data_IF_392451104034
#
_entry.id   IF_392451104034
#
_cell.length_a   1.000
_cell.length_b   1.000
_cell.length_c   1.000
_cell.angle_alpha   90.00
_cell.angle_beta   90.00
_cell.angle_gamma   90.00
#
_symmetry.space_group_name_H-M   'P 1'
#
loop_
_entity.id
_entity.type
_entity.pdbx_description
1 polymer ?
#
# COMPACT_ATOMS: atom_id res chain seq x y z
N UNK A 1 11.93 10.84 25.00
CA UNK A 1 10.45 10.43 24.84
C UNK A 1 9.77 11.12 23.91
N UNK A 2 10.00 12.95 23.45
CA UNK A 2 9.17 13.30 22.72
C UNK A 2 9.94 12.77 21.20
N UNK A 3 11.23 12.83 20.62
CA UNK A 3 11.85 12.30 19.64
C UNK A 3 11.59 10.95 19.09
N UNK A 4 11.10 9.97 20.07
CA UNK A 4 10.70 9.02 20.00
C UNK A 4 8.69 8.61 19.30
N UNK A 5 8.31 9.81 20.03
CA UNK A 5 7.05 10.36 19.45
C UNK A 5 6.97 10.59 17.94
N UNK A 6 7.87 11.67 17.59
CA UNK A 6 8.29 12.35 16.41
C UNK A 6 8.77 11.27 15.28
N UNK A 7 9.14 10.47 15.84
CA UNK A 7 9.71 9.10 14.61
C UNK A 7 8.24 8.24 14.19
N UNK A 8 7.92 8.11 15.26
CA UNK A 8 6.28 7.26 14.70
C UNK A 8 5.56 8.24 14.07
N UNK A 9 5.18 9.18 14.82
CA UNK A 9 4.46 10.09 13.47
C UNK A 9 5.33 9.93 12.25
N UNK A 10 6.10 10.54 12.06
CA UNK A 10 6.99 10.13 11.08
C UNK A 10 6.76 9.04 10.23
N UNK A 11 6.99 7.74 10.63
CA UNK A 11 6.66 6.59 10.24
C UNK A 11 5.66 6.39 9.83
N UNK A 12 4.51 6.48 10.55
CA UNK A 12 2.70 6.46 9.87
C UNK A 12 1.97 7.40 8.91
N UNK A 13 3.13 9.25 8.38
CA UNK A 13 3.15 9.49 7.44
C UNK A 13 3.62 9.50 6.61
N UNK A 14 4.92 8.82 6.35
CA UNK A 14 5.50 8.24 5.43
C UNK A 14 5.07 6.45 5.19
N UNK A 15 4.06 5.86 5.69
CA UNK A 15 3.77 4.64 5.15
C UNK A 15 2.58 5.24 4.21
N UNK A 16 1.62 6.36 4.83
CA UNK A 16 0.54 6.84 4.48
C UNK A 16 0.97 7.46 2.73
N UNK A 17 2.14 8.53 2.74
CA UNK A 17 2.28 8.51 1.49
C UNK A 17 3.15 7.62 0.45
N UNK A 18 3.24 6.58 0.80
CA UNK A 18 3.82 5.67 0.24
C UNK A 18 2.40 4.70 -0.11
N UNK A 19 1.91 4.55 0.31
CA UNK A 19 -0.04 4.00 0.58
C UNK A 19 -0.44 4.98 -1.05
N UNK A 20 -0.16 6.10 -1.07
CA UNK A 20 -0.69 6.94 -2.24
C UNK A 20 0.30 7.07 -3.37
N UNK A 21 1.62 6.81 -2.81
CA UNK A 21 2.66 6.92 -4.07
C UNK A 21 2.36 5.49 -5.25
N UNK A 22 2.55 4.47 -3.96
CA UNK A 22 2.12 3.23 -5.02
C UNK A 22 0.86 3.06 -5.65
N UNK A 23 -0.20 3.32 -4.95
CA UNK A 23 -1.43 2.97 -5.64
C UNK A 23 -1.55 4.28 -7.04
N UNK A 24 -0.40 5.23 -6.80
CA UNK A 24 -0.81 6.22 -7.88
C UNK A 24 -0.15 5.79 -9.11
N UNK A 25 1.15 4.99 -9.16
CA UNK A 25 2.30 4.45 -9.86
C UNK A 25 1.46 3.53 -9.99
N UNK A 26 0.89 2.22 -9.65
CA UNK A 26 0.31 1.22 -10.09
C UNK A 26 -1.20 1.66 -11.53
N UNK A 27 -1.85 2.72 -10.98
CA UNK A 27 -2.85 3.00 -11.61
C UNK A 27 -2.19 4.14 -12.56
N UNK A 28 -1.51 4.12 -12.83
CA UNK A 28 -0.33 4.89 -14.02
C UNK A 28 -0.21 3.66 -15.09
N UNK A 29 0.78 3.19 -14.78
CA UNK A 29 1.45 1.75 -15.00
C UNK A 29 0.27 0.72 -15.64
N UNK A 30 -0.86 0.74 -15.17
CA UNK A 30 -2.09 0.07 -15.58
C UNK A 30 -2.87 0.82 -16.90
N UNK A 31 -3.06 2.44 -16.94
CA UNK A 31 -3.53 3.23 -17.60
C UNK A 31 -2.70 3.44 -19.09
N UNK A 32 -1.06 3.46 -18.41
CA UNK A 32 -0.06 3.89 -19.70
C UNK A 32 0.38 2.50 -20.87
N UNK A 33 0.41 1.29 -19.64
CA UNK A 33 0.90 0.01 -20.73
C UNK A 33 -0.58 -0.86 -20.95
N UNK A 34 -1.60 -1.17 -19.84
CA UNK A 34 -2.70 -1.63 -20.06
C UNK A 34 -3.64 -1.44 -21.12
N UNK A 35 -3.88 0.43 -21.46
CA UNK A 35 -4.86 1.13 -21.35
C UNK A 35 -6.32 0.56 -20.75
N UNK A 36 -6.38 -0.67 -19.47
CA UNK A 36 -7.40 -1.20 -19.15
C UNK A 36 -7.23 -0.52 -17.66
N UNK A 37 -8.98 -0.54 -17.11
CA UNK A 37 -8.81 -0.51 -15.58
C UNK A 37 -8.11 -0.99 -15.24
N UNK A 38 -7.04 -0.21 -13.63
CA UNK A 38 -6.74 -1.55 -12.40
C UNK A 38 -7.27 -2.28 -12.24
N UNK A 39 -8.91 -2.41 -11.95
CA UNK A 39 -9.39 -3.49 -11.32
C UNK A 39 -9.47 -4.73 -12.59
N UNK A 40 -9.42 -4.55 -14.03
CA UNK A 40 -9.73 -5.24 -14.76
C UNK A 40 -8.12 -6.07 -15.18
N UNK A 41 -7.00 -4.88 -14.89
CA UNK A 41 -5.57 -6.35 -14.83
C UNK A 41 -5.62 -7.16 -13.17
N UNK A 42 -6.27 -6.51 -12.32
CA UNK A 42 -6.35 -7.21 -10.95
C UNK A 42 -6.98 -8.60 -11.46
N UNK A 43 -8.46 -8.25 -11.51
CA UNK A 43 -9.15 -10.06 -12.18
C UNK A 43 -8.61 -10.25 -12.91
N UNK A 44 -8.25 -9.82 -14.29
CA UNK A 44 -7.57 -10.92 -15.12
C UNK A 44 -6.02 -11.49 -14.49
N UNK A 45 -5.27 -11.17 -13.58
CA UNK A 45 -3.90 -11.54 -12.89
C UNK A 45 -4.66 -12.34 -12.05
N UNK A 46 -6.03 -12.37 -11.01
CA UNK A 46 -6.22 -13.18 -10.18
C UNK A 46 -6.85 -14.48 -11.53
N UNK A 47 -7.25 -14.66 -12.29
CA UNK A 47 -7.97 -15.87 -12.95
C UNK A 47 -6.53 -16.68 -13.55
N UNK A 48 -5.59 -15.44 -14.10
CA UNK A 48 -4.53 -16.36 -14.30
C UNK A 48 -3.47 -17.10 -13.43
N UNK A 49 -3.71 -16.02 -12.10
CA UNK A 49 -2.95 -16.72 -10.86
C UNK A 49 -3.46 -18.51 -10.47
N UNK A 50 -5.13 -18.31 -10.77
CA UNK A 50 -6.07 -19.88 -10.17
C UNK A 50 -5.67 -20.47 -11.28
N UNK A 51 -5.44 -19.81 -12.62
CA UNK A 51 -4.62 -21.32 -13.49
C UNK A 51 -3.54 -21.46 -13.53
N UNK A 52 -2.52 -20.88 -12.61
CA UNK A 52 -1.33 -21.45 -12.25
C UNK A 52 -0.15 -20.87 -13.50
N UNK A 53 -0.54 -19.85 -14.02
CA UNK A 53 0.20 -19.34 -15.45
C UNK A 53 1.04 -18.28 -15.02
N UNK A 54 1.17 -18.03 -13.65
CA UNK A 54 1.27 -16.63 -12.79
C UNK A 54 2.89 -16.96 -12.69
N UNK A 55 3.59 -16.47 -13.19
CA UNK A 55 5.22 -16.20 -12.60
C UNK A 55 5.59 -15.65 -10.79
N UNK A 56 6.50 -15.86 -10.60
CA UNK A 56 6.65 -15.61 -8.93
C UNK A 56 6.73 -14.10 -9.07
N UNK A 57 7.38 -13.36 -9.85
CA UNK A 57 7.57 -11.85 -9.43
C UNK A 57 5.95 -11.46 -9.80
N UNK A 58 4.83 -11.88 -11.50
CA UNK A 58 3.69 -11.58 -11.09
C UNK A 58 3.07 -11.94 -9.82
N UNK A 59 3.15 -12.94 -9.21
CA UNK A 59 2.24 -13.12 -8.05
C UNK A 59 2.64 -12.17 -6.86
N UNK A 60 3.89 -11.51 -6.60
CA UNK A 60 4.50 -10.63 -5.81
C UNK A 60 3.69 -9.18 -6.43
N UNK A 61 3.34 -9.05 -7.47
CA UNK A 61 2.69 -7.93 -8.24
C UNK A 61 1.39 -8.06 -7.65
N UNK A 62 0.95 -9.05 -8.08
CA UNK A 62 -0.76 -9.38 -7.30
C UNK A 62 -0.97 -9.12 -6.01
N UNK A 63 0.38 -9.73 -5.45
CA UNK A 63 -0.06 -9.74 -3.83
C UNK A 63 0.53 -8.07 -3.26
N UNK A 64 0.70 -6.86 -3.64
CA UNK A 64 0.97 -5.71 -3.67
C UNK A 64 -0.16 -5.10 -4.03
N UNK A 65 -0.78 -5.24 -4.98
CA UNK A 65 -1.73 -4.90 -5.57
C UNK A 65 -2.93 -5.15 -4.65
N UNK A 66 -3.31 -6.52 -4.14
CA UNK A 66 -4.22 -6.81 -3.10
C UNK A 66 -4.28 -5.77 -1.91
N UNK A 67 -2.78 -5.95 -1.14
CA UNK A 67 -2.14 -4.84 0.07
C UNK A 67 -2.57 -3.38 -0.27
N UNK A 68 -2.42 -2.77 -1.53
CA UNK A 68 -2.86 -1.57 -1.86
C UNK A 68 -4.40 -1.52 -2.11
N UNK A 69 -5.02 -2.34 -2.86
CA UNK A 69 -6.37 -2.37 -2.32
C UNK A 69 -7.27 -2.15 -0.95
N UNK A 70 -6.57 -3.47 -0.05
CA UNK A 70 -7.32 -3.21 1.43
C UNK A 70 -6.76 -2.34 2.14
N UNK A 71 -6.25 -1.08 1.71
CA UNK A 71 -5.72 0.34 2.49
C UNK A 71 -4.51 0.04 3.55
N UNK A 72 -4.12 -1.31 3.96
CA UNK A 72 -3.42 -1.75 4.92
C UNK A 72 -2.04 -0.57 5.20
N UNK A 73 -1.47 -0.28 4.55
CA UNK A 73 -0.47 0.65 4.63
C UNK A 73 -0.90 2.30 5.42
N UNK A 74 -2.73 2.45 4.90
CA UNK A 74 -3.02 3.45 5.43
C UNK A 74 -3.38 3.02 6.85
N UNK A 75 -4.06 2.02 7.28
CA UNK A 75 -4.42 2.23 8.34
C UNK A 75 -3.69 1.61 9.51
N UNK A 76 -2.32 0.81 9.14
CA UNK A 76 -0.87 1.01 10.06
C UNK A 76 -0.50 2.30 10.32
N UNK A 77 -0.52 3.57 9.08
CA UNK A 77 -0.01 4.69 9.09
C UNK A 77 -0.55 5.29 10.45
N UNK A 78 -2.01 5.65 9.99
CA UNK A 78 -2.76 6.24 10.76
C UNK A 78 -2.70 5.66 12.57
N UNK A 79 -2.59 4.65 12.70
CA UNK A 79 -2.36 3.84 13.68
C UNK A 79 -1.31 4.49 14.20
N UNK A 80 -0.01 4.23 13.90
CA UNK A 80 1.10 4.79 13.98
C UNK A 80 1.21 6.27 14.43
N UNK A 81 0.13 7.14 13.47
CA UNK A 81 0.28 8.65 14.42
C UNK A 81 -0.63 8.92 15.51
N UNK A 82 -1.66 7.74 15.38
CA UNK A 82 -2.76 8.24 17.13
C UNK A 82 -1.84 7.33 18.10
N UNK A 83 -0.81 6.57 17.84
CA UNK A 83 0.65 6.04 18.82
C UNK A 83 1.11 7.39 19.48
N UNK A 84 1.92 7.63 17.86
CA UNK A 84 2.87 8.77 18.38
C UNK A 84 2.15 10.21 19.57
N UNK A 85 1.03 9.85 18.74
CA UNK A 85 0.62 11.45 19.45
C UNK A 85 0.39 11.19 21.26
N UNK A 86 -0.42 10.37 21.52
CA UNK A 86 -0.74 9.42 22.77
C UNK A 86 0.52 9.68 23.51
N UNK A 87 1.83 8.93 22.91
CA UNK A 87 3.37 8.95 23.76
C UNK A 87 3.54 10.46 23.62
N UNK A 88 3.37 11.71 22.77
CA UNK A 88 3.89 13.47 23.38
C UNK A 88 2.98 13.94 24.13
N UNK A 89 2.15 13.25 24.38
CA UNK A 89 0.98 13.89 25.03
C UNK A 89 0.98 13.32 27.00
N UNK A 90 1.38 12.44 26.74
CA UNK A 90 2.02 11.47 28.15
C UNK A 90 3.52 11.69 29.22
N UNK A 91 4.39 12.27 27.88
CA UNK A 91 5.66 12.25 28.35
C UNK A 91 5.97 13.17 27.52
#
# INVERSE_FOLDING_TARGET
MAKFSFLLIGLGLFLILLQIYVKIDIGFDDRFWGKKSSKEVLQERIKMDDEGKLNWFWKFDLFLRKLMNEKLFLKVGVILIFIGLILNILF
#
